data_IF_616196326111
#
_entry.id   IF_616196326111
#
_cell.length_a   1.000
_cell.length_b   1.000
_cell.length_c   1.000
_cell.angle_alpha   90.00
_cell.angle_beta   90.00
_cell.angle_gamma   90.00
#
_symmetry.space_group_name_H-M   'P 1'
#
loop_
_entity.id
_entity.type
_entity.pdbx_description
1 polymer ?
#
# COMPACT_ATOMS: atom_id res chain seq x y z
N UNK A 1 -10.09 -13.84 15.57
CA UNK A 1 -10.32 -13.24 14.13
C UNK A 1 -9.81 -11.41 14.45
N UNK A 2 -9.46 -11.14 15.89
CA UNK A 2 -8.34 -9.86 15.73
C UNK A 2 -6.95 -10.14 16.08
N UNK A 3 -6.38 -10.88 16.14
CA UNK A 3 -4.88 -11.63 16.03
C UNK A 3 -4.51 -11.01 14.29
N UNK A 4 -5.24 -11.28 13.24
CA UNK A 4 -4.87 -10.75 11.79
C UNK A 4 -5.28 -9.44 11.36
N UNK A 5 -5.92 -8.74 12.36
CA UNK A 5 -6.36 -7.78 11.72
C UNK A 5 -5.13 -6.93 11.21
N UNK A 6 -4.44 -6.41 12.04
CA UNK A 6 -3.36 -5.30 11.88
C UNK A 6 -2.57 -6.13 10.63
N UNK A 7 -2.12 -7.22 10.67
CA UNK A 7 -1.67 -7.97 9.38
C UNK A 7 -2.50 -7.22 8.08
N UNK A 8 -3.88 -7.44 8.27
CA UNK A 8 -4.81 -7.29 6.84
C UNK A 8 -4.73 -5.94 6.39
N UNK A 9 -4.99 -4.93 7.73
CA UNK A 9 -5.16 -3.36 7.25
C UNK A 9 -3.59 -2.96 6.47
N UNK A 10 -2.81 -3.57 7.20
CA UNK A 10 -1.55 -3.12 6.95
C UNK A 10 -0.85 -3.56 5.09
N UNK A 11 -1.51 -4.72 4.85
CA UNK A 11 -1.32 -4.77 3.43
C UNK A 11 -2.30 -4.61 2.76
N UNK A 12 -3.99 -3.94 2.75
CA UNK A 12 -4.83 -3.05 2.80
C UNK A 12 -3.70 -1.85 2.00
N UNK A 13 -3.10 -1.00 3.28
CA UNK A 13 -2.36 0.07 3.18
C UNK A 13 -1.54 -0.08 2.11
N UNK A 14 -0.34 -1.25 2.48
CA UNK A 14 0.47 -1.28 1.21
C UNK A 14 0.08 -1.64 -0.39
N UNK A 15 -1.26 -2.35 -0.47
CA UNK A 15 -1.24 -1.95 -1.92
C UNK A 15 -2.29 -0.80 -2.37
N UNK A 16 -3.22 0.38 -1.14
CA UNK A 16 -3.13 1.31 -1.45
C UNK A 16 -1.97 2.05 -2.15
N UNK A 17 -1.13 2.21 -1.70
CA UNK A 17 -0.21 3.19 -1.90
C UNK A 17 0.36 2.60 -2.94
N UNK A 18 0.54 1.39 -3.21
CA UNK A 18 1.08 0.45 -4.42
C UNK A 18 0.03 0.68 -5.63
N UNK A 19 -1.06 0.90 -5.39
CA UNK A 19 -2.13 1.31 -6.80
C UNK A 19 -1.64 2.80 -7.14
N UNK A 20 -1.88 3.53 -5.99
CA UNK A 20 -1.51 4.76 -6.07
C UNK A 20 -0.29 5.25 -6.64
N UNK A 21 0.82 4.89 -6.45
CA UNK A 21 2.35 4.76 -7.13
C UNK A 21 1.99 4.55 -8.47
N UNK A 22 1.78 2.94 -8.81
CA UNK A 22 1.24 2.59 -10.04
C UNK A 22 0.52 3.67 -11.05
N UNK A 23 -0.52 4.43 -10.80
CA UNK A 23 -1.33 5.27 -11.41
C UNK A 23 -0.71 6.48 -11.77
N UNK A 24 0.07 6.99 -10.73
CA UNK A 24 1.09 7.82 -10.82
C UNK A 24 1.98 7.98 -12.03
N UNK A 25 2.84 7.11 -11.66
CA UNK A 25 4.20 6.85 -12.45
C UNK A 25 3.37 6.60 -13.93
N UNK A 26 2.50 5.36 -14.15
CA UNK A 26 1.67 5.68 -15.98
C UNK A 26 1.13 6.59 -16.10
N UNK A 27 0.88 7.70 -15.58
CA UNK A 27 0.28 9.02 -16.22
C UNK A 27 1.57 10.02 -16.80
N UNK A 28 2.49 9.73 -15.90
CA UNK A 28 3.99 10.38 -16.36
C UNK A 28 4.48 9.67 -17.73
N UNK A 29 4.51 8.46 -17.66
CA UNK A 29 4.87 7.72 -18.87
C UNK A 29 4.06 7.52 -19.60
N UNK A 30 2.64 8.24 -19.93
CA UNK A 30 1.68 7.79 -20.66
C UNK A 30 1.75 8.38 -22.54
N UNK A 31 2.99 9.21 -22.40
CA UNK A 31 3.19 9.69 -23.66
C UNK A 31 4.49 8.79 -24.24
N UNK A 32 5.10 8.29 -23.23
CA UNK A 32 6.27 7.11 -23.46
C UNK A 32 5.69 5.70 -24.03
N UNK A 33 4.01 5.33 -23.88
CA UNK A 33 3.85 4.33 -24.32
C UNK A 33 4.39 3.32 -23.23
N UNK A 34 4.61 3.09 -22.28
CA UNK A 34 5.58 2.56 -21.39
C UNK A 34 4.77 1.95 -20.26
N UNK A 35 4.61 1.02 -19.49
CA UNK A 35 4.11 0.97 -18.11
C UNK A 35 5.21 0.68 -17.13
N UNK A 36 4.85 1.71 -16.00
CA UNK A 36 5.83 1.27 -14.99
C UNK A 36 6.60 0.55 -14.30
N UNK A 37 4.86 -0.61 -14.18
CA UNK A 37 5.72 -2.12 -14.13
C UNK A 37 6.72 -2.77 -14.81
N UNK A 38 6.38 -2.59 -15.84
CA UNK A 38 7.93 -3.02 -17.12
C UNK A 38 8.97 -2.67 -17.02
N UNK A 39 9.25 -1.93 -16.40
CA UNK A 39 10.53 -0.86 -16.24
C UNK A 39 11.67 -1.46 -15.44
N UNK A 40 12.53 -2.02 -15.97
CA UNK A 40 13.61 -3.11 -15.26
C UNK A 40 14.63 -1.70 -14.79
N UNK A 41 15.19 -1.56 -13.50
CA UNK A 41 16.88 -1.05 -13.46
C UNK A 41 17.84 -1.81 -14.30
N UNK A 42 17.86 -2.89 -14.47
CA UNK A 42 18.89 -3.22 -15.39
C UNK A 42 19.42 -2.94 -17.12
N UNK A 43 18.57 -1.94 -17.24
CA UNK A 43 18.84 -1.22 -18.64
C UNK A 43 19.18 0.05 -18.15
N UNK A 44 20.07 0.65 -18.67
CA UNK A 44 20.11 2.69 -18.60
C UNK A 44 18.83 3.28 -18.39
N UNK A 45 18.64 3.31 -19.42
CA UNK A 45 17.22 4.02 -20.29
C UNK A 45 15.93 3.47 -18.95
N UNK A 46 15.45 2.46 -18.33
CA UNK A 46 14.92 1.76 -17.23
C UNK A 46 15.14 2.34 -15.83
N UNK A 47 16.46 2.49 -15.70
CA UNK A 47 17.18 2.94 -15.06
C UNK A 47 17.31 4.45 -14.56
N UNK A 48 17.35 5.15 -15.49
CA UNK A 48 16.99 6.80 -16.03
C UNK A 48 15.34 6.87 -15.59
N UNK A 49 14.23 6.44 -16.12
CA UNK A 49 12.70 6.44 -15.72
C UNK A 49 12.71 6.21 -14.72
N UNK A 50 13.22 5.18 -13.61
CA UNK A 50 13.02 5.17 -12.15
C UNK A 50 13.54 5.75 -11.23
N UNK A 51 14.80 6.85 -11.69
CA UNK A 51 15.19 8.11 -11.09
C UNK A 51 14.28 9.00 -11.21
N UNK A 52 14.08 9.63 -12.44
CA UNK A 52 12.58 11.00 -12.64
C UNK A 52 11.43 10.52 -12.12
N UNK A 53 11.17 9.00 -12.19
CA UNK A 53 9.44 9.12 -11.66
C UNK A 53 10.19 9.05 -10.20
N UNK A 54 11.21 8.63 -9.76
CA UNK A 54 11.08 9.01 -7.91
C UNK A 54 11.08 10.44 -7.77
N UNK A 55 11.90 11.08 -7.94
CA UNK A 55 11.81 12.69 -8.01
C UNK A 55 10.65 12.99 -7.92
N UNK A 56 9.66 13.14 -9.11
CA UNK A 56 8.23 13.01 -9.35
C UNK A 56 7.33 13.01 -7.94
N UNK A 57 7.29 11.11 -7.80
CA UNK A 57 6.94 10.74 -6.63
C UNK A 57 7.20 10.98 -5.18
N UNK A 58 8.39 11.49 -5.28
CA UNK A 58 8.63 11.97 -3.83
C UNK A 58 8.16 13.45 -3.49
N UNK A 59 8.05 14.52 -4.59
CA UNK A 59 7.31 16.04 -4.60
C UNK A 59 5.97 15.83 -4.62
N UNK A 60 5.43 14.72 -5.40
CA UNK A 60 3.73 14.75 -5.41
C UNK A 60 3.23 13.57 -4.63
N UNK A 61 3.72 12.77 -4.23
CA UNK A 61 2.91 11.66 -3.32
C UNK A 61 3.65 11.33 -2.24
N UNK A 62 4.85 12.45 -1.69
CA UNK A 62 6.12 11.97 -0.54
C UNK A 62 6.19 10.81 -0.11
N UNK A 63 6.33 9.44 -1.27
CA UNK A 63 6.93 8.62 -0.97
C UNK A 63 6.90 7.75 -2.67
N UNK A 64 7.91 6.63 -2.25
CA UNK A 64 8.11 5.97 -3.48
C UNK A 64 7.75 4.25 -3.72
N UNK A 65 8.26 3.66 -4.75
CA UNK A 65 7.96 2.10 -4.95
C UNK A 65 8.33 2.06 -6.13
N UNK A 66 9.54 1.18 -5.71
CA UNK A 66 9.97 0.95 -7.10
C UNK A 66 8.87 -0.40 -8.15
N UNK A 67 8.87 -0.35 -9.31
CA UNK A 67 8.21 -1.27 -10.23
C UNK A 67 8.28 -2.75 -9.72
N UNK A 68 9.47 -3.55 -8.85
CA UNK A 68 9.49 -4.57 -8.53
C UNK A 68 8.53 -5.04 -7.08
N UNK A 69 8.88 -3.64 -6.50
CA UNK A 69 8.11 -3.79 -5.01
C UNK A 69 6.21 -3.21 -5.14
N UNK A 70 5.46 -2.89 -6.28
CA UNK A 70 4.73 -3.57 -6.51
C UNK A 70 3.86 -4.26 -5.77
N UNK A 71 2.50 -3.47 -5.59
CA UNK A 71 2.15 -4.97 -4.49
C UNK A 71 1.42 -6.06 -5.30
N UNK A 72 1.04 -6.26 -6.37
CA UNK A 72 0.86 -6.80 -7.80
C UNK A 72 1.77 -8.21 -8.11
N UNK A 73 3.11 -7.21 -7.96
CA UNK A 73 4.23 -7.83 -8.50
C UNK A 73 4.54 -8.92 -7.12
N UNK A 74 5.07 -8.22 -6.05
CA UNK A 74 4.82 -9.41 -5.19
C UNK A 74 4.05 -10.45 -4.53
N UNK A 75 2.52 -10.32 -4.97
CA UNK A 75 0.90 -10.93 -4.86
C UNK A 75 2.15 -11.96 -6.01
N UNK A 76 1.72 -11.67 -7.38
CA UNK A 76 2.30 -12.91 -8.10
C UNK A 76 3.24 -13.13 -8.25
N UNK A 77 4.44 -13.10 -7.17
CA UNK A 77 5.83 -14.03 -7.29
C UNK A 77 5.23 -14.76 -6.09
N UNK A 78 4.60 -14.55 -4.80
CA UNK A 78 4.56 -15.29 -3.73
C UNK A 78 3.24 -16.26 -4.38
N UNK A 79 2.70 -15.84 -5.12
CA UNK A 79 1.08 -16.83 -5.79
C UNK A 79 2.16 -18.00 -6.26
N UNK A 80 3.24 -17.31 -7.37
CA UNK A 80 3.90 -18.77 -7.55
C UNK A 80 4.05 -19.06 -9.39
N UNK A 81 3.65 -20.89 -8.59
CA UNK A 81 3.18 -21.55 -9.88
C UNK A 81 1.18 -21.66 -9.85
N UNK A 82 0.89 -21.45 -8.07
CA UNK A 82 -0.56 -21.56 -8.17
C UNK A 82 -1.24 -21.45 -9.86
N UNK A 83 -2.39 -21.69 -9.51
CA UNK A 83 -3.86 -20.84 -10.52
C UNK A 83 -4.07 -19.88 -9.63
N UNK A 84 -5.22 -19.16 -10.22
CA UNK A 84 -5.47 -17.87 -9.87
C UNK A 84 -7.22 -18.80 -8.72
N UNK A 85 -7.14 -19.53 -8.82
CA UNK A 85 -8.54 -20.66 -7.94
C UNK A 85 -7.84 -20.99 -6.90
N UNK A 86 -8.31 -19.57 -5.61
CA UNK A 86 -7.50 -19.28 -3.84
C UNK A 86 -7.79 -20.67 -3.19
N UNK A 87 -9.41 -21.60 -3.90
CA UNK A 87 -9.59 -22.40 -2.92
C UNK A 87 -9.16 -23.99 -2.83
N UNK A 88 -8.16 -23.97 -4.07
CA UNK A 88 -7.06 -24.62 -4.81
C UNK A 88 -5.12 -24.48 -4.31
N UNK A 89 -5.57 -23.00 -3.78
CA UNK A 89 -3.59 -22.82 -3.28
C UNK A 89 -3.06 -24.10 -3.02
N UNK A 90 -1.66 -24.21 -3.56
CA UNK A 90 -0.94 -25.14 -3.25
C UNK A 90 0.32 -25.10 -2.84
N UNK A 91 0.54 -24.87 -1.42
CA UNK A 91 1.65 -24.31 -0.59
C UNK A 91 3.01 -24.86 -1.32
N UNK A 92 3.19 -25.96 -1.90
CA UNK A 92 4.35 -26.47 -2.65
C UNK A 92 4.79 -25.38 -3.69
N UNK A 93 3.77 -24.73 -4.38
CA UNK A 93 3.91 -23.95 -5.51
C UNK A 93 4.25 -22.34 -5.51
N UNK A 94 4.68 -21.80 -3.92
CA UNK A 94 4.43 -20.46 -3.45
C UNK A 94 6.28 -20.74 -3.45
N UNK A 95 6.53 -19.18 -3.97
CA UNK A 95 8.19 -19.15 -3.24
C UNK A 95 7.86 -18.17 -2.44
N UNK A 96 9.16 -18.13 -1.91
CA UNK A 96 9.56 -17.46 -1.12
C UNK A 96 9.86 -16.30 -1.18
N UNK A 97 8.57 -15.01 -0.38
CA UNK A 97 8.54 -13.75 -0.47
C UNK A 97 8.89 -12.78 1.06
N UNK A 98 8.57 -13.70 1.94
CA UNK A 98 8.75 -12.78 3.04
C UNK A 98 9.80 -12.49 3.25
N UNK A 99 11.24 -12.24 3.58
CA UNK A 99 12.40 -11.46 3.14
C UNK A 99 12.28 -10.22 2.44
N UNK A 100 11.52 -10.20 1.13
CA UNK A 100 11.24 -9.62 0.41
C UNK A 100 10.40 -8.96 0.45
N UNK A 101 9.26 -8.91 0.85
CA UNK A 101 8.29 -7.97 1.74
C UNK A 101 8.79 -7.39 2.52
N UNK A 102 9.41 -7.43 3.87
CA UNK A 102 9.71 -7.00 4.39
C UNK A 102 10.48 -5.94 4.44
N UNK A 103 11.77 -5.91 3.27
CA UNK A 103 12.60 -5.14 2.89
C UNK A 103 11.73 -3.93 2.28
N UNK A 104 10.77 -4.34 1.36
CA UNK A 104 9.75 -3.25 0.85
C UNK A 104 8.98 -2.59 1.74
N UNK A 105 8.48 -3.14 2.71
CA UNK A 105 7.77 -2.38 3.72
C UNK A 105 8.66 -1.06 4.63
N UNK A 106 9.91 -1.74 5.13
CA UNK A 106 11.01 -0.57 5.34
C UNK A 106 11.30 0.28 4.35
N UNK A 107 11.49 -0.04 3.06
CA UNK A 107 11.83 1.00 2.08
C UNK A 107 10.81 1.48 1.46
N UNK A 108 9.63 1.98 1.74
CA UNK A 108 8.74 2.89 1.70
C UNK A 108 8.25 4.08 2.56
N UNK A 109 8.72 3.49 4.53
CA UNK A 109 9.38 4.37 5.27
C UNK A 109 10.23 5.29 4.79
N UNK A 110 11.34 4.45 4.26
CA UNK A 110 13.22 4.85 4.02
C UNK A 110 12.46 5.92 3.43
N UNK A 111 11.79 5.51 1.94
CA UNK A 111 11.78 6.76 0.71
C UNK A 111 11.17 7.98 1.49
N UNK A 112 10.88 8.01 2.42
CA UNK A 112 9.83 9.64 2.99
C UNK A 112 10.96 9.92 3.67
N UNK A 113 12.06 9.52 3.87
CA UNK A 113 13.19 10.10 4.41
C UNK A 113 13.63 11.84 4.15
N UNK A 114 13.29 13.02 4.65
CA UNK A 114 13.78 13.90 4.21
C UNK A 114 12.76 14.66 3.85
N UNK A 115 11.60 14.36 3.67
CA UNK A 115 10.53 14.88 2.85
C UNK A 115 9.47 15.19 4.10
N UNK A 116 8.11 16.43 3.75
CA UNK A 116 6.90 16.67 4.48
C UNK A 116 6.55 15.52 4.95
N UNK A 117 6.26 13.77 4.33
CA UNK A 117 5.66 12.74 4.42
C UNK A 117 6.44 11.91 5.81
N UNK A 118 7.93 12.46 6.13
CA UNK A 118 8.51 11.06 7.12
C UNK A 118 7.93 11.53 7.94
N UNK A 119 7.59 11.95 9.03
CA UNK A 119 6.61 11.65 10.14
C UNK A 119 5.36 10.99 9.97
N UNK A 120 4.66 10.83 8.83
CA UNK A 120 3.38 10.34 8.73
C UNK A 120 3.59 8.69 8.65
N UNK A 121 4.67 8.66 7.58
CA UNK A 121 5.30 7.42 7.43
C UNK A 121 6.10 6.90 8.72
N UNK A 122 6.64 7.39 9.38
CA UNK A 122 7.33 6.72 10.43
C UNK A 122 6.42 5.37 11.38
N UNK A 123 7.02 4.73 11.25
CA UNK A 123 6.46 3.53 12.37
C UNK A 123 4.74 2.34 11.57
N UNK A 124 4.63 3.13 10.32
CA UNK A 124 3.30 3.23 9.90
C UNK A 124 3.32 1.37 10.08
N UNK A 125 4.27 -0.03 9.66
CA UNK A 125 3.88 -1.00 9.65
C UNK A 125 4.66 -1.54 10.95
N UNK A 126 4.86 -0.90 11.74
CA UNK A 126 5.70 -1.40 13.23
C UNK A 126 5.00 -2.66 13.13
N UNK A 127 3.38 -2.53 13.34
CA UNK A 127 2.32 -3.69 14.06
C UNK A 127 2.98 -5.09 13.75
N UNK A 128 3.09 -4.64 12.24
CA UNK A 128 3.07 -5.99 11.09
C UNK A 128 4.31 -7.09 11.31
N UNK A 129 4.64 -7.49 12.40
CA UNK A 129 5.72 -8.45 12.44
C UNK A 129 5.67 -9.76 11.52
N UNK A 130 6.06 -9.33 10.61
CA UNK A 130 5.77 -10.82 9.84
C UNK A 130 7.01 -11.62 10.26
N UNK A 131 7.60 -11.86 11.26
CA UNK A 131 8.39 -13.23 12.15
C UNK A 131 7.51 -13.62 12.85
N UNK A 132 6.34 -13.02 13.51
CA UNK A 132 5.76 -13.64 14.86
C UNK A 132 4.82 -15.16 14.19
N UNK A 133 5.22 -15.50 15.24
CA UNK A 133 4.65 -17.79 15.19
C UNK A 133 3.05 -17.25 15.10
N UNK A 134 2.51 -16.30 15.10
CA UNK A 134 1.05 -15.84 14.86
C UNK A 134 0.81 -16.25 13.45
N UNK A 135 1.67 -15.80 12.96
CA UNK A 135 1.58 -16.09 11.27
C UNK A 135 1.88 -17.33 11.17
N UNK A 136 2.18 -18.36 11.77
CA UNK A 136 3.26 -19.47 11.51
C UNK A 136 3.92 -19.83 12.37
N UNK A 137 4.29 -20.66 12.00
CA UNK A 137 5.56 -21.94 13.18
C UNK A 137 6.88 -21.53 12.80
N UNK A 138 7.19 -21.78 11.10
CA UNK A 138 8.05 -21.72 10.81
C UNK A 138 8.14 -20.72 9.49
N UNK A 139 9.14 -20.18 8.84
CA UNK A 139 9.23 -19.20 7.92
C UNK A 139 8.57 -19.53 6.62
N UNK A 140 8.72 -20.88 6.09
CA UNK A 140 7.62 -21.31 5.13
C UNK A 140 5.97 -20.97 5.31
N UNK A 141 5.30 -21.72 6.37
CA UNK A 141 4.22 -21.85 6.71
C UNK A 141 3.61 -20.21 6.92
N UNK A 142 4.76 -19.22 7.60
CA UNK A 142 4.37 -17.81 7.28
C UNK A 142 4.26 -17.25 5.76
N UNK A 143 4.81 -17.63 5.08
CA UNK A 143 5.30 -17.47 4.09
C UNK A 143 3.93 -18.10 3.23
N UNK A 144 3.73 -19.10 3.60
CA UNK A 144 2.24 -19.43 2.63
C UNK A 144 0.97 -18.72 3.14
N UNK A 145 1.20 -17.94 4.22
CA UNK A 145 -0.21 -17.50 4.79
C UNK A 145 -0.42 -16.30 4.70
N UNK A 146 1.06 -15.46 4.48
CA UNK A 146 1.25 -14.00 3.66
C UNK A 146 0.73 -14.11 2.00
N UNK A 147 1.56 -14.87 1.62
CA UNK A 147 1.14 -15.13 -0.01
C UNK A 147 -0.21 -15.33 -0.13
N UNK A 148 -0.72 -16.29 0.49
CA UNK A 148 -2.24 -16.38 -0.01
C UNK A 148 -2.95 -15.22 0.66
N UNK A 149 -3.11 -14.63 1.33
CA UNK A 149 -3.14 -13.36 1.45
C UNK A 149 -3.20 -12.32 0.65
N UNK A 150 -2.02 -12.42 0.22
CA UNK A 150 -1.55 -11.08 -0.85
C UNK A 150 -2.15 -11.76 -2.10
N UNK A 151 -2.17 -12.91 -2.59
CA UNK A 151 -3.09 -12.99 -3.87
C UNK A 151 -4.94 -12.90 -4.07
N UNK A 152 -5.12 -12.77 -2.89
CA UNK A 152 -7.20 -12.44 -2.36
C UNK A 152 -6.80 -11.40 -2.51
N UNK A 153 -6.05 -10.20 -1.84
CA UNK A 153 -5.78 -9.08 -1.86
C UNK A 153 -5.92 -8.35 -3.40
N UNK A 154 -4.92 -9.12 -3.75
CA UNK A 154 -4.76 -8.70 -5.62
C UNK A 154 -6.43 -8.39 -6.39
N UNK A 155 -6.80 -9.35 -5.97
CA UNK A 155 -7.81 -9.60 -6.45
C UNK A 155 -9.09 -8.46 -6.48
N UNK A 156 -8.85 -7.98 -5.04
CA UNK A 156 -9.74 -6.42 -5.17
C UNK A 156 -9.70 -5.41 -5.74
N UNK A 157 -10.37 -5.03 -6.46
CA UNK A 157 -10.19 -3.69 -7.27
C UNK A 157 -10.82 -2.38 -6.11
N UNK A 158 -9.54 -1.83 -5.94
CA UNK A 158 -9.72 -0.53 -5.29
C UNK A 158 -10.45 0.38 -5.83
N UNK A 159 -11.05 0.73 -7.40
CA UNK A 159 -11.43 1.69 -8.40
C UNK A 159 -10.85 2.62 -7.88
N UNK A 160 -9.48 2.67 -7.67
CA UNK A 160 -8.94 4.21 -7.21
C UNK A 160 -8.64 5.58 -8.37
N UNK A 161 -9.13 4.74 -9.77
CA UNK A 161 -9.22 5.65 -11.22
C UNK A 161 -10.37 6.25 -10.72
N UNK A 162 -11.41 5.58 -10.44
CA UNK A 162 -12.96 6.14 -10.17
C UNK A 162 -13.12 6.99 -9.41
N UNK A 163 -12.56 7.08 -7.98
CA UNK A 163 -12.62 7.74 -7.06
C UNK A 163 -11.52 9.13 -6.94
N UNK A 164 -10.76 9.25 -7.26
CA UNK A 164 -9.69 9.70 -7.78
C UNK A 164 -10.28 11.71 -8.18
N UNK A 165 -10.75 11.74 -6.92
CA UNK A 165 -11.62 13.40 -6.98
C UNK A 165 -10.30 14.18 -6.19
N UNK A 166 -9.75 14.21 -5.60
CA UNK A 166 -8.29 14.66 -4.80
C UNK A 166 -7.65 15.77 -5.64
N UNK A 167 -7.62 15.71 -7.06
CA UNK A 167 -6.74 16.70 -7.63
C UNK A 167 -6.20 17.93 -7.07
N UNK A 168 -6.70 18.34 -5.81
CA UNK A 168 -6.42 19.74 -5.37
C UNK A 168 -5.68 19.78 -3.83
N UNK A 169 -5.52 18.89 -3.59
CA UNK A 169 -4.81 18.36 -1.92
C UNK A 169 -3.78 18.02 -1.90
N UNK A 170 -2.69 19.21 -1.80
CA UNK A 170 -1.17 18.25 -1.62
C UNK A 170 -1.07 17.60 -0.04
N UNK A 171 -0.62 16.69 0.06
CA UNK A 171 0.00 16.05 1.41
C UNK A 171 -0.91 15.04 2.34
N UNK A 172 -2.35 14.61 2.30
CA UNK A 172 -2.39 13.85 2.89
C UNK A 172 -3.17 12.12 2.47
N UNK A 173 -2.08 12.15 1.38
CA UNK A 173 -2.08 10.14 1.14
C UNK A 173 -2.33 9.21 2.13
N UNK A 174 -2.24 9.64 3.64
CA UNK A 174 -2.22 8.72 4.47
C UNK A 174 -3.77 8.66 5.11
N UNK A 175 -4.09 9.89 4.88
CA UNK A 175 -5.26 10.48 5.69
C UNK A 175 -6.41 10.10 4.66
N UNK A 176 -5.83 10.04 2.86
CA UNK A 176 -7.54 9.74 1.81
C UNK A 176 -7.08 8.19 2.02
N UNK A 177 -5.95 7.80 2.37
CA UNK A 177 -6.20 5.75 2.33
C UNK A 177 -6.45 5.60 3.82
N UNK A 178 -6.35 6.14 4.92
CA UNK A 178 -7.30 6.27 6.12
C UNK A 178 -8.59 6.39 5.83
N UNK A 179 -9.43 7.37 5.30
CA UNK A 179 -10.62 7.92 5.00
C UNK A 179 -11.15 6.82 4.19
N UNK A 180 -10.72 5.85 3.22
CA UNK A 180 -10.91 4.97 2.21
C UNK A 180 -11.19 4.05 2.39
N UNK A 181 -9.87 3.60 3.89
CA UNK A 181 -10.51 2.39 4.27
C UNK A 181 -11.68 2.05 5.27
N UNK A 182 -11.80 3.13 5.99
CA UNK A 182 -12.66 3.48 7.04
C UNK A 182 -14.02 3.32 6.29
N UNK A 183 -13.78 3.69 5.05
CA UNK A 183 -15.46 4.02 4.13
C UNK A 183 -15.34 2.31 3.84
N UNK A 184 -14.47 2.18 3.36
CA UNK A 184 -14.63 0.16 2.60
C UNK A 184 -14.94 -0.39 4.11
N UNK A 185 -14.37 -0.30 5.32
CA UNK A 185 -14.82 -1.08 6.02
C UNK A 185 -16.11 -0.95 7.09
N UNK A 186 -16.69 0.68 6.76
CA UNK A 186 -17.47 1.00 7.55
C UNK A 186 -19.20 0.44 6.96
N UNK A 187 -18.78 0.54 5.74
CA UNK A 187 -19.92 -0.18 4.40
C UNK A 187 -20.38 -1.35 5.08
N UNK A 188 -19.10 -2.14 5.30
CA UNK A 188 -19.48 -3.41 5.20
C UNK A 188 -19.37 -4.21 6.85
N UNK A 189 -19.70 -3.48 7.86
CA UNK A 189 -19.19 -3.33 9.42
C UNK A 189 -20.66 -2.92 10.01
N UNK A 190 -21.40 -2.86 10.29
CA UNK A 190 -22.66 -2.31 10.63
C UNK A 190 -22.55 -2.68 12.01
N UNK A 191 -22.75 -1.46 12.79
CA UNK A 191 -22.31 -0.57 14.02
C UNK A 191 -20.85 -0.28 14.97
N UNK A 192 -20.05 -0.63 14.17
CA UNK A 192 -18.88 -0.68 15.20
C UNK A 192 -17.68 0.57 14.87
N UNK A 193 -18.01 1.07 13.55
CA UNK A 193 -17.13 2.01 12.75
C UNK A 193 -17.00 3.48 13.09
N UNK A 194 -18.22 3.64 13.86
CA UNK A 194 -18.48 4.93 15.12
C UNK A 194 -17.50 5.41 15.87
N UNK A 195 -16.39 4.33 16.41
CA UNK A 195 -15.78 4.45 17.64
C UNK A 195 -14.29 5.05 17.02
N UNK A 196 -13.78 5.28 15.35
CA UNK A 196 -12.59 5.35 15.07
C UNK A 196 -13.49 6.85 13.92
N UNK A 197 -14.07 7.68 14.23
CA UNK A 197 -13.93 8.95 13.52
C UNK A 197 -13.66 9.77 14.54
N UNK A 198 -12.77 10.40 14.42
CA UNK A 198 -12.81 12.04 15.21
C UNK A 198 -12.62 12.74 13.56
N UNK A 199 -13.78 13.74 13.53
CA UNK A 199 -13.76 14.67 12.71
C UNK A 199 -12.50 15.58 13.00
N UNK A 200 -11.93 16.03 12.01
CA UNK A 200 -11.33 16.86 12.26
C UNK A 200 -11.94 18.40 12.46
N UNK A 201 -12.99 18.65 13.37
CA UNK A 201 -13.31 20.07 13.90
C UNK A 201 -12.20 21.66 13.33
N UNK A 202 -12.35 21.73 12.53
CA UNK A 202 -11.69 23.16 12.59
C UNK A 202 -12.49 24.15 13.31
N UNK A 203 -12.05 24.19 14.86
CA UNK A 203 -12.29 25.10 15.63
C UNK A 203 -12.68 26.52 15.05
N UNK A 204 -14.27 26.84 14.69
CA UNK A 204 -14.91 27.81 14.15
C UNK A 204 -14.61 29.23 15.50
N UNK A 205 -14.24 29.89 14.88
CA UNK A 205 -13.89 31.28 15.68
C UNK A 205 -15.51 31.46 16.42
N UNK A 206 -15.64 31.32 17.58
CA UNK A 206 -16.51 31.77 18.49
C UNK A 206 -15.98 33.22 18.65
N UNK A 207 -16.18 34.01 17.47
CA UNK A 207 -16.43 35.70 17.69
C UNK A 207 -17.30 36.21 18.74
N UNK A 208 -16.97 36.62 19.41
CA UNK A 208 -17.51 38.20 20.28
C UNK A 208 -18.80 38.15 20.44
N UNK A 209 -19.69 37.97 21.60
CA UNK A 209 -20.34 38.63 22.59
C UNK A 209 -19.70 39.45 23.68
N UNK A 210 -19.62 40.80 23.35
CA UNK A 210 -20.02 41.97 24.27
C UNK A 210 -21.63 42.16 24.60
N UNK A 211 -21.82 41.94 25.75
CA UNK A 211 -22.44 42.51 26.74
C UNK A 211 -22.35 42.68 27.89
#
# INVERSE_FOLDING_TARGET
>A
ADEFRDYILGFIFYKYLSEKMDLFANEILKQDNIKFRDITPKTKDGAEFIEAIKEEALDKLGYFLKPEELFAEVAKRGQGDNEDDVDKFDASKTNFILEDLQKILINIQLSTMGTDSEEDFDNLFEDMDLNSSKLGKTPEARNVIISKVLTHLDKIDFKLEENDHTSQQENDILGDAYEYLIGQFASGAGKKAGEFYTPNEKAADEGDFDL
#
